data_IF_355288218058
#
_entry.id   IF_355288218058
#
_cell.length_a   1.000
_cell.length_b   1.000
_cell.length_c   1.000
_cell.angle_alpha   90.00
_cell.angle_beta   90.00
_cell.angle_gamma   90.00
#
_symmetry.space_group_name_H-M   'P 1'
#
loop_
_entity.id
_entity.type
_entity.pdbx_description
1 polymer ?
#
# COMPACT_ATOMS: atom_id res chain seq x y z
N UNK A 1 -31.13 14.22 35.12
CA UNK A 1 -32.16 13.98 33.95
C UNK A 1 -31.67 13.27 32.47
N UNK A 2 -31.59 11.83 32.83
CA UNK A 2 -31.21 11.15 31.36
C UNK A 2 -31.90 11.89 30.07
N UNK A 3 -30.70 12.42 28.95
CA UNK A 3 -31.50 12.31 27.59
C UNK A 3 -31.08 11.46 26.90
N UNK A 4 -32.06 10.48 26.51
CA UNK A 4 -31.94 9.38 25.54
C UNK A 4 -31.85 10.20 24.34
N UNK A 5 -30.25 9.26 24.05
CA UNK A 5 -29.98 9.97 22.57
C UNK A 5 -30.36 9.18 21.55
N UNK A 6 -31.68 8.62 21.18
CA UNK A 6 -32.42 7.79 20.54
C UNK A 6 -33.35 8.34 19.84
N UNK A 7 -33.53 9.63 19.76
CA UNK A 7 -34.89 10.30 18.97
C UNK A 7 -34.45 11.71 17.80
N UNK A 8 -33.20 11.52 17.22
CA UNK A 8 -32.74 12.69 15.95
C UNK A 8 -33.07 12.04 14.64
N UNK A 9 -33.64 11.12 14.20
CA UNK A 9 -33.95 10.92 13.33
C UNK A 9 -35.37 10.18 12.94
N UNK A 10 -35.96 11.17 12.34
CA UNK A 10 -37.60 11.16 11.94
C UNK A 10 -37.73 11.91 11.07
N UNK A 11 -38.31 12.05 10.54
CA UNK A 11 -38.54 12.97 8.83
C UNK A 11 -37.04 13.52 8.63
N UNK A 12 -37.00 13.76 7.05
CA UNK A 12 -38.13 13.94 5.66
C UNK A 12 -38.07 13.95 4.38
N UNK A 13 -38.75 12.65 4.01
CA UNK A 13 -38.82 13.07 2.63
C UNK A 13 -38.33 13.00 1.57
N UNK A 14 -38.98 11.93 0.45
CA UNK A 14 -38.45 11.57 -1.26
C UNK A 14 -37.68 13.07 -1.61
N UNK A 15 -36.58 12.76 -2.44
CA UNK A 15 -36.61 13.15 -3.70
C UNK A 15 -35.82 12.21 -4.94
N UNK A 16 -36.82 12.61 -6.09
CA UNK A 16 -36.31 11.99 -7.14
C UNK A 16 -35.10 11.67 -7.97
N UNK A 17 -34.89 10.29 -8.18
CA UNK A 17 -33.65 9.71 -9.01
C UNK A 17 -33.86 10.25 -10.49
N UNK A 18 -32.98 11.27 -10.48
CA UNK A 18 -32.45 11.66 -11.77
C UNK A 18 -31.09 10.66 -12.33
N UNK A 19 -31.58 9.57 -13.11
CA UNK A 19 -30.09 8.98 -13.50
C UNK A 19 -29.41 10.27 -14.38
N UNK A 20 -28.75 10.47 -14.12
CA UNK A 20 -27.35 11.64 -14.53
C UNK A 20 -26.37 10.05 -14.77
N UNK A 21 -26.32 9.90 -16.34
CA UNK A 21 -25.80 9.12 -16.94
C UNK A 21 -24.53 10.35 -17.73
N UNK A 22 -23.88 10.49 -16.19
CA UNK A 22 -22.53 10.99 -16.38
C UNK A 22 -21.67 10.24 -17.66
N UNK A 23 -21.35 10.55 -18.54
CA UNK A 23 -19.97 10.34 -19.17
C UNK A 23 -18.98 10.41 -18.33
N UNK A 24 -18.42 9.20 -18.32
CA UNK A 24 -17.38 9.76 -17.42
C UNK A 24 -16.38 10.37 -18.33
N UNK A 25 -15.80 11.75 -18.41
CA UNK A 25 -14.17 11.69 -18.83
C UNK A 25 -13.21 10.57 -17.93
N UNK A 26 -13.21 9.75 -18.47
CA UNK A 26 -11.83 9.10 -18.36
C UNK A 26 -10.34 10.16 -18.61
N UNK A 27 -10.09 10.46 -16.95
CA UNK A 27 -8.71 11.72 -17.39
C UNK A 27 -7.70 10.64 -18.45
N UNK A 28 -7.44 11.28 -19.10
CA UNK A 28 -6.17 11.11 -19.76
C UNK A 28 -5.47 11.41 -18.92
N UNK A 29 -4.37 10.23 -18.29
CA UNK A 29 -3.53 10.90 -17.59
C UNK A 29 -2.59 11.60 -18.67
N UNK A 30 -2.37 12.11 -18.53
CA UNK A 30 -1.27 13.46 -19.61
C UNK A 30 0.00 12.90 -19.63
N UNK A 31 0.89 12.86 -20.50
CA UNK A 31 2.09 12.32 -20.34
C UNK A 31 2.76 13.18 -19.65
N UNK A 32 3.18 12.81 -18.44
CA UNK A 32 4.10 13.50 -17.29
C UNK A 32 3.32 13.86 -15.97
N UNK A 33 2.50 12.73 -15.69
CA UNK A 33 1.29 13.04 -14.11
C UNK A 33 1.95 11.83 -13.91
N UNK A 34 2.25 12.13 -12.49
CA UNK A 34 3.00 11.45 -11.15
C UNK A 34 1.46 10.55 -10.84
N UNK A 35 1.36 8.93 -10.49
CA UNK A 35 1.17 8.17 -9.59
C UNK A 35 0.73 8.58 -8.38
N UNK A 36 -0.33 8.21 -7.79
CA UNK A 36 -0.56 8.20 -6.41
C UNK A 36 -0.96 6.64 -5.98
N UNK A 37 -0.61 6.40 -4.92
CA UNK A 37 -0.80 5.31 -4.42
C UNK A 37 -1.51 5.56 -3.09
N UNK A 38 -2.27 4.34 -2.77
CA UNK A 38 -3.11 3.90 -1.42
C UNK A 38 -2.29 2.84 -0.81
N UNK A 39 -2.05 2.77 0.61
CA UNK A 39 -1.73 1.77 0.84
C UNK A 39 -2.52 1.25 2.10
N UNK A 40 -3.13 0.66 2.04
CA UNK A 40 -4.20 -0.05 3.27
C UNK A 40 -3.48 -0.85 3.97
N UNK A 41 -3.66 -0.97 5.48
CA UNK A 41 -3.00 -1.83 6.13
C UNK A 41 -4.26 -2.60 7.46
N UNK A 42 -4.95 -3.27 6.71
CA UNK A 42 -5.65 -4.54 7.77
C UNK A 42 -5.09 -4.68 9.28
N UNK A 43 -5.43 -4.01 10.23
CA UNK A 43 -4.44 -4.88 11.39
C UNK A 43 -5.71 -6.07 12.11
N UNK A 44 -4.78 -6.94 12.48
CA UNK A 44 -5.79 -8.13 12.79
C UNK A 44 -5.18 -8.62 14.45
N UNK A 45 -4.24 -8.07 14.82
CA UNK A 45 -3.85 -8.12 16.67
C UNK A 45 -4.90 -7.29 17.45
N UNK A 46 -5.09 -8.34 18.67
CA UNK A 46 -5.93 -7.68 19.83
C UNK A 46 -5.98 -6.71 19.95
N UNK A 47 -6.81 -6.01 19.87
CA UNK A 47 -7.30 -4.23 20.81
C UNK A 47 -8.25 -4.93 21.79
N UNK A 48 -8.98 -3.40 22.21
CA UNK A 48 -10.06 -3.73 23.21
C UNK A 48 -11.10 -3.97 22.54
N UNK A 49 -11.80 -4.44 21.69
CA UNK A 49 -12.58 -4.46 20.54
C UNK A 49 -12.57 -6.05 20.65
N UNK A 50 -11.63 -6.23 19.47
CA UNK A 50 -10.84 -7.75 18.73
C UNK A 50 -11.06 -8.79 20.33
N UNK A 51 -10.29 -8.25 21.63
CA UNK A 51 -9.60 -9.23 22.50
C UNK A 51 -8.46 -9.91 22.30
N UNK A 52 -8.91 -10.88 20.83
CA UNK A 52 -8.20 -11.93 19.95
C UNK A 52 -7.44 -11.85 18.96
N UNK A 53 -6.59 -12.80 18.30
CA UNK A 53 -6.24 -12.01 17.20
C UNK A 53 -7.32 -12.12 16.00
N UNK A 54 -7.52 -11.56 15.15
CA UNK A 54 -8.91 -11.72 14.11
C UNK A 54 -8.31 -12.84 12.61
N UNK A 55 -9.13 -13.53 12.89
CA UNK A 55 -8.83 -14.42 11.25
C UNK A 55 -8.96 -13.57 10.27
N UNK A 56 -7.70 -14.09 9.27
CA UNK A 56 -7.38 -13.31 7.86
C UNK A 56 -8.80 -14.01 6.88
N UNK A 57 -9.64 -14.75 7.21
CA UNK A 57 -10.20 -15.28 6.15
C UNK A 57 -11.57 -14.42 5.45
N UNK A 58 -12.20 -13.74 6.42
CA UNK A 58 -13.50 -12.26 5.86
C UNK A 58 -12.57 -11.58 5.63
N UNK A 59 -11.75 -10.74 5.60
CA UNK A 59 -10.46 -10.05 5.02
C UNK A 59 -9.99 -10.24 3.75
N UNK A 60 -9.53 -11.59 3.70
CA UNK A 60 -8.84 -11.87 2.76
C UNK A 60 -10.15 -12.21 1.88
N UNK A 61 -11.32 -12.50 2.32
CA UNK A 61 -12.73 -12.89 1.13
C UNK A 61 -12.83 -12.05 0.31
N UNK A 62 -13.46 -10.98 1.14
CA UNK A 62 -13.68 -9.77 0.85
C UNK A 62 -12.53 -8.79 -0.48
N UNK A 63 -11.08 -8.73 -0.12
CA UNK A 63 -10.47 -8.36 -0.86
C UNK A 63 -10.80 -9.09 -2.41
N UNK A 64 -10.26 -10.64 -2.23
CA UNK A 64 -9.96 -11.44 -3.45
C UNK A 64 -11.80 -11.41 -4.35
N UNK A 65 -12.45 -11.36 -4.11
CA UNK A 65 -14.33 -11.50 -4.35
C UNK A 65 -15.12 -10.60 -4.44
N UNK A 66 -14.74 -9.24 -3.62
CA UNK A 66 -15.58 -8.00 -3.84
C UNK A 66 -14.62 -6.99 -4.45
N UNK A 67 -13.24 -6.55 -3.15
CA UNK A 67 -12.59 -5.19 -3.66
C UNK A 67 -11.79 -5.43 -5.53
N UNK A 68 -10.56 -6.78 -5.27
CA UNK A 68 -9.83 -6.63 -6.44
C UNK A 68 -10.80 -6.97 -7.62
N UNK A 69 -12.18 -7.52 -7.76
CA UNK A 69 -12.82 -6.95 -9.44
C UNK A 69 -13.74 -5.94 -9.06
N UNK A 70 -13.70 -5.15 -8.14
CA UNK A 70 -14.37 -3.79 -8.66
C UNK A 70 -13.52 -2.98 -8.83
N UNK A 71 -12.28 -3.08 -8.39
CA UNK A 71 -11.21 -1.84 -8.75
C UNK A 71 -10.74 -2.68 -10.38
N UNK A 72 -10.54 -3.72 -10.81
CA UNK A 72 -10.26 -3.62 -12.01
C UNK A 72 -11.52 -3.54 -13.00
N UNK A 73 -13.04 -3.71 -12.77
CA UNK A 73 -13.88 -3.02 -13.30
C UNK A 73 -14.04 -1.33 -13.51
N UNK A 74 -13.09 -0.68 -12.54
CA UNK A 74 -12.59 0.57 -12.37
C UNK A 74 -11.65 1.13 -13.59
N UNK A 75 -10.48 0.09 -13.36
CA UNK A 75 -9.48 0.01 -14.38
C UNK A 75 -8.42 0.77 -13.62
N UNK A 76 -8.40 0.06 -12.36
CA UNK A 76 -6.92 0.25 -11.45
C UNK A 76 -6.87 -1.27 -11.65
N UNK A 77 -5.29 -1.30 -11.87
CA UNK A 77 -4.89 -2.37 -11.99
C UNK A 77 -3.55 -2.50 -11.48
N UNK A 78 -2.68 -3.93 -11.38
CA UNK A 78 -1.83 -3.72 -10.48
C UNK A 78 -1.70 -3.60 -8.76
N UNK A 79 -2.82 -3.99 -8.60
CA UNK A 79 -2.99 -4.10 -7.23
C UNK A 79 -2.11 -5.67 -5.75
N UNK A 80 -1.56 -4.61 -5.68
CA UNK A 80 -1.01 -5.85 -4.70
C UNK A 80 -1.38 -6.01 -3.62
N UNK A 81 -1.67 -7.94 -2.72
CA UNK A 81 -2.41 -7.70 -1.53
C UNK A 81 -1.06 -8.90 -0.77
N UNK A 82 -0.66 -8.42 -0.28
CA UNK A 82 0.73 -8.59 1.17
C UNK A 82 0.40 -9.18 2.68
N UNK A 83 1.10 -10.32 2.90
CA UNK A 83 1.04 -10.42 4.27
C UNK A 83 3.10 -10.79 4.78
N UNK A 84 3.23 -10.16 6.01
CA UNK A 84 4.77 -10.41 6.38
C UNK A 84 5.25 -11.65 6.75
N UNK A 85 6.73 -11.42 6.29
CA UNK A 85 7.43 -12.44 6.53
C UNK A 85 8.66 -12.13 8.03
N UNK A 86 8.69 -12.97 8.91
CA UNK A 86 9.81 -13.51 9.61
C UNK A 86 11.27 -13.61 9.15
N UNK A 87 12.13 -12.82 8.50
CA UNK A 87 13.49 -13.17 8.00
C UNK A 87 14.51 -13.17 8.83
N UNK A 88 15.57 -14.74 8.89
CA UNK A 88 16.81 -14.17 9.06
C UNK A 88 17.22 -13.97 7.90
N UNK A 89 18.29 -12.99 8.15
CA UNK A 89 19.00 -12.59 6.93
C UNK A 89 20.01 -13.65 7.30
N UNK A 90 20.74 -14.14 8.18
CA UNK A 90 22.19 -14.83 8.65
C UNK A 90 21.47 -16.40 7.82
N UNK A 91 20.84 -16.83 8.02
CA UNK A 91 20.53 -18.33 7.97
C UNK A 91 19.58 -18.27 6.39
N UNK A 92 19.02 -17.38 5.91
CA UNK A 92 18.80 -16.94 4.87
C UNK A 92 17.50 -17.84 4.78
N UNK A 93 16.62 -17.66 5.75
CA UNK A 93 15.40 -18.69 5.91
C UNK A 93 14.51 -17.23 5.97
N UNK A 94 12.97 -17.86 5.65
CA UNK A 94 11.93 -17.09 6.29
C UNK A 94 10.89 -18.03 6.76
N UNK A 95 9.75 -17.34 7.66
CA UNK A 95 8.80 -18.11 8.28
C UNK A 95 7.42 -16.94 7.92
N UNK A 96 6.35 -17.70 7.63
CA UNK A 96 5.01 -16.41 7.46
C UNK A 96 5.15 -16.00 8.96
N UNK A 97 4.75 -14.81 9.31
CA UNK A 97 4.16 -13.50 10.47
C UNK A 97 2.93 -14.16 10.60
N UNK A 98 2.51 -14.69 11.62
CA UNK A 98 1.10 -15.12 11.73
C UNK A 98 0.22 -14.22 11.70
N UNK A 99 0.69 -13.22 12.65
CA UNK A 99 -0.51 -11.84 12.92
C UNK A 99 0.07 -10.80 12.88
N UNK A 100 0.67 -10.95 11.28
CA UNK A 100 0.78 -9.66 10.24
C UNK A 100 -0.82 -9.11 9.94
N UNK A 101 -0.35 -7.68 9.74
CA UNK A 101 -1.71 -7.25 8.79
C UNK A 101 -1.93 -7.22 7.38
N UNK A 102 -2.70 -7.45 6.98
CA UNK A 102 -2.91 -7.69 5.34
C UNK A 102 -2.77 -6.28 4.99
N UNK A 103 -1.67 -6.24 3.64
CA UNK A 103 -1.66 -4.85 3.20
C UNK A 103 -2.02 -4.82 1.27
N UNK A 104 -2.65 -3.68 1.33
CA UNK A 104 -3.32 -3.81 -0.31
C UNK A 104 -2.60 -2.38 -0.26
N UNK A 105 -2.18 -2.46 -1.38
CA UNK A 105 -1.87 -1.66 -2.50
C UNK A 105 -1.94 -1.13 -4.04
N UNK A 106 -2.61 0.07 -3.66
CA UNK A 106 -3.71 0.29 -4.98
C UNK A 106 -2.76 1.48 -5.84
N UNK A 107 -2.37 1.56 -6.86
CA UNK A 107 -2.38 2.82 -7.84
C UNK A 107 -3.09 3.48 -8.84
N UNK A 108 -3.60 4.38 -8.26
CA UNK A 108 -4.16 5.74 -8.79
C UNK A 108 -3.84 6.91 -9.75
N UNK A 109 -4.46 6.92 -10.93
CA UNK A 109 -3.64 8.08 -11.68
C UNK A 109 -3.84 9.39 -11.72
N UNK A 110 -4.79 9.65 -11.06
CA UNK A 110 -4.93 11.34 -9.91
C UNK A 110 -5.93 10.65 -8.56
N UNK A 111 -5.91 12.02 -7.90
CA UNK A 111 -6.58 12.23 -6.39
C UNK A 111 -7.96 11.74 -6.68
N UNK A 112 -8.67 12.87 -8.05
CA UNK A 112 -9.88 12.58 -8.12
C UNK A 112 -10.06 11.04 -8.63
N UNK A 113 -9.51 10.39 -9.03
CA UNK A 113 -9.67 8.83 -9.04
C UNK A 113 -9.99 7.91 -7.92
N UNK A 114 -8.73 8.34 -7.30
CA UNK A 114 -8.73 7.74 -5.96
C UNK A 114 -10.21 8.12 -5.13
N UNK A 115 -10.51 9.11 -4.63
CA UNK A 115 -11.61 9.80 -4.51
C UNK A 115 -12.99 9.43 -5.00
N UNK A 116 -13.08 9.21 -5.83
CA UNK A 116 -14.24 8.31 -6.63
C UNK A 116 -14.54 7.13 -6.92
N UNK A 117 -13.60 6.59 -7.09
CA UNK A 117 -13.50 5.15 -6.54
C UNK A 117 -13.53 4.67 -5.38
N UNK A 118 -13.30 5.23 -3.98
CA UNK A 118 -13.77 5.48 -2.51
C UNK A 118 -15.15 5.18 -2.61
N UNK A 119 -15.33 6.32 -3.32
CA UNK A 119 -16.77 6.68 -2.87
C UNK A 119 -17.98 5.46 -3.73
N UNK A 120 -17.57 5.19 -4.56
CA UNK A 120 -18.35 4.55 -5.96
C UNK A 120 -18.67 2.89 -4.99
N UNK A 121 -17.44 2.20 -4.68
CA UNK A 121 -17.08 0.97 -4.07
C UNK A 121 -18.58 0.62 -2.90
N UNK A 122 -18.43 1.58 -1.80
CA UNK A 122 -19.92 1.50 -1.06
C UNK A 122 -20.90 1.84 -1.55
N UNK A 123 -21.32 1.92 -3.20
CA UNK A 123 -22.48 2.38 -3.07
C UNK A 123 -22.74 0.93 -4.57
N UNK A 124 -21.94 -0.18 -4.88
CA UNK A 124 -21.47 -1.03 -5.64
C UNK A 124 -22.27 -2.05 -4.94
N UNK A 125 -23.55 -2.66 -5.68
CA UNK A 125 -24.26 -3.55 -5.41
C UNK A 125 -23.19 -5.29 -5.24
N UNK A 126 -22.67 -4.74 -5.78
CA UNK A 126 -21.63 -6.42 -6.44
C UNK A 126 -20.65 -6.46 -5.51
N UNK A 127 -19.97 -5.18 -4.87
CA UNK A 127 -19.33 -5.48 -3.86
C UNK A 127 -20.17 -5.64 -2.45
N UNK A 128 -21.46 -5.23 -2.13
CA UNK A 128 -22.24 -5.34 -0.82
C UNK A 128 -22.38 -6.66 -1.04
N UNK A 129 -23.00 -7.22 -2.06
CA UNK A 129 -22.80 -8.71 -2.14
C UNK A 129 -22.14 -9.80 -1.69
N UNK A 130 -20.86 -9.50 -2.42
CA UNK A 130 -19.56 -10.14 -2.39
C UNK A 130 -19.36 -10.12 -1.23
N UNK A 131 -18.81 -9.02 -0.94
CA UNK A 131 -18.23 -8.79 0.59
C UNK A 131 -19.30 -8.78 1.69
N UNK A 132 -20.22 -9.28 2.10
CA UNK A 132 -21.67 -9.09 3.05
C UNK A 132 -20.80 -9.76 4.24
N UNK A 133 -20.26 -10.64 4.01
CA UNK A 133 -19.48 -11.62 5.48
C UNK A 133 -18.47 -10.71 5.82
N UNK A 134 -17.90 -9.69 5.75
CA UNK A 134 -16.69 -8.75 6.02
C UNK A 134 -17.32 -7.53 6.15
N UNK A 135 -18.47 -6.98 5.47
CA UNK A 135 -19.09 -5.57 5.54
C UNK A 135 -20.28 -5.40 7.02
N UNK A 136 -20.88 -6.56 6.88
CA UNK A 136 -21.79 -6.79 7.73
C UNK A 136 -21.67 -7.60 9.21
N UNK A 137 -20.18 -7.53 9.47
CA UNK A 137 -19.98 -8.29 10.81
C UNK A 137 -20.55 -7.80 12.58
N UNK A 138 -20.98 -8.56 12.65
CA UNK A 138 -21.50 -8.10 13.96
C UNK A 138 -20.30 -7.36 15.12
N UNK A 139 -20.91 -6.21 15.44
CA UNK A 139 -20.05 -5.81 16.35
C UNK A 139 -19.07 -6.10 17.75
N UNK A 140 -19.78 -7.28 18.20
CA UNK A 140 -19.26 -8.34 19.19
C UNK A 140 -18.24 -9.66 18.35
N UNK A 141 -17.67 -9.26 16.91
CA UNK A 141 -17.06 -10.34 16.30
C UNK A 141 -16.19 -9.62 15.42
N UNK A 142 -15.86 -8.25 14.98
CA UNK A 142 -14.98 -7.90 13.86
C UNK A 142 -14.06 -8.15 13.15
N UNK A 143 -14.08 -8.05 12.15
CA UNK A 143 -13.14 -8.42 11.20
C UNK A 143 -11.92 -8.21 11.42
N UNK A 144 -11.85 -7.19 11.36
CA UNK A 144 -10.30 -6.58 11.95
C UNK A 144 -10.35 -5.11 12.93
N UNK A 145 -8.70 -4.87 13.33
CA UNK A 145 -8.29 -4.25 14.38
C UNK A 145 -9.05 -3.04 13.74
N UNK A 146 -8.17 -2.15 13.24
CA UNK A 146 -8.11 -1.10 12.43
C UNK A 146 -8.18 -1.23 11.17
N UNK A 147 -8.22 -0.15 10.28
CA UNK A 147 -7.76 0.34 9.11
C UNK A 147 -6.99 1.24 8.89
N UNK A 148 -5.88 0.98 8.46
CA UNK A 148 -4.50 2.62 8.14
C UNK A 148 -5.06 2.98 7.02
N UNK A 149 -4.66 3.76 6.76
CA UNK A 149 -4.64 4.12 5.25
C UNK A 149 -3.94 5.89 5.23
N UNK A 150 -2.91 5.16 4.31
CA UNK A 150 -2.02 6.19 3.71
C UNK A 150 -1.78 6.35 1.64
N UNK A 151 -1.64 7.65 1.92
CA UNK A 151 -2.27 8.61 0.45
C UNK A 151 -0.57 8.82 0.04
N UNK A 152 0.13 8.36 -0.81
CA UNK A 152 1.19 8.81 -0.98
C UNK A 152 0.86 9.40 -2.82
N UNK A 153 2.49 9.98 -3.12
CA UNK A 153 2.59 10.69 -4.49
C UNK A 153 3.99 9.94 -5.29
N UNK A 154 3.84 9.83 -6.24
CA UNK A 154 4.77 9.01 -6.71
C UNK A 154 6.00 10.10 -6.70
N UNK A 155 7.39 9.64 -6.58
CA UNK A 155 8.60 10.15 -6.86
C UNK A 155 8.51 10.72 -8.11
N UNK A 156 9.90 11.96 -8.91
CA UNK A 156 10.27 11.84 -9.70
C UNK A 156 10.79 11.14 -10.54
N UNK A 157 11.86 10.54 -10.49
CA UNK A 157 12.57 9.45 -10.66
C UNK A 157 11.70 8.23 -10.90
N UNK A 158 10.52 8.04 -10.57
CA UNK A 158 9.64 7.13 -10.41
C UNK A 158 8.33 7.21 -10.43
N UNK A 159 7.83 7.85 -11.70
CA UNK A 159 6.44 8.66 -11.39
C UNK A 159 5.33 7.67 -11.53
N UNK A 160 5.53 6.33 -12.23
CA UNK A 160 4.64 5.20 -11.95
C UNK A 160 4.98 4.12 -11.36
N UNK A 161 4.54 3.03 -10.93
CA UNK A 161 4.57 1.56 -10.47
C UNK A 161 5.47 1.09 -11.45
N UNK A 162 6.73 0.43 -11.23
CA UNK A 162 7.12 -0.63 -12.63
C UNK A 162 6.96 -2.11 -11.71
N UNK A 163 6.45 -2.96 -12.55
CA UNK A 163 5.98 -4.39 -12.57
C UNK A 163 7.30 -5.18 -12.72
N UNK A 164 8.37 -5.82 -12.27
CA UNK A 164 9.28 -6.12 -12.45
C UNK A 164 8.92 -7.73 -13.45
N UNK A 165 9.77 -8.17 -14.42
CA UNK A 165 9.16 -9.64 -15.33
C UNK A 165 9.54 -10.45 -14.04
N UNK A 166 10.00 -10.97 -13.00
CA UNK A 166 9.06 -11.88 -12.28
C UNK A 166 8.13 -11.96 -11.07
N UNK A 167 7.42 -10.59 -11.29
CA UNK A 167 6.30 -10.62 -10.91
C UNK A 167 5.13 -10.82 -11.78
N UNK A 168 4.89 -10.57 -12.86
CA UNK A 168 4.46 -11.05 -14.10
C UNK A 168 3.74 -13.00 -14.00
N UNK A 169 5.06 -13.38 -13.72
CA UNK A 169 4.28 -14.69 -14.23
C UNK A 169 3.78 -15.29 -12.54
N UNK A 170 3.69 -14.64 -11.70
CA UNK A 170 2.61 -14.59 -10.36
C UNK A 170 3.34 -16.17 -9.57
N UNK A 171 4.45 -16.60 -10.24
CA UNK A 171 4.97 -17.79 -9.46
C UNK A 171 4.89 -17.91 -7.55
N UNK A 172 4.72 -18.47 -7.14
CA UNK A 172 5.77 -18.68 -5.91
C UNK A 172 6.61 -18.60 -5.33
N UNK A 173 6.77 -17.97 -4.59
CA UNK A 173 7.86 -17.62 -3.75
C UNK A 173 8.68 -16.50 -4.22
N UNK A 174 7.90 -15.48 -4.47
CA UNK A 174 8.33 -14.28 -4.39
C UNK A 174 8.67 -13.45 -3.47
N UNK A 175 9.41 -12.25 -3.74
CA UNK A 175 9.48 -11.62 -2.08
C UNK A 175 9.50 -10.19 -2.16
N UNK A 176 9.18 -9.08 -1.71
CA UNK A 176 9.07 -7.76 -1.36
C UNK A 176 9.49 -7.62 -0.13
N UNK A 177 9.94 -6.47 0.13
CA UNK A 177 10.72 -5.70 1.10
C UNK A 177 10.08 -3.93 1.42
N UNK A 178 9.35 -4.14 1.61
CA UNK A 178 8.65 -2.91 1.94
C UNK A 178 9.14 -1.60 2.93
N UNK A 179 9.65 -0.34 2.64
CA UNK A 179 10.51 0.31 3.80
C UNK A 179 9.84 1.31 3.96
N UNK A 180 10.14 1.98 5.27
CA UNK A 180 9.83 3.53 5.68
C UNK A 180 10.56 3.88 5.74
N UNK A 181 10.90 5.48 5.54
CA UNK A 181 11.89 6.04 5.93
C UNK A 181 11.22 7.50 6.67
N UNK A 182 11.68 7.40 7.62
CA UNK A 182 10.53 8.60 8.66
C UNK A 182 11.62 9.70 8.78
N UNK A 183 11.48 10.77 8.82
CA UNK A 183 12.33 12.08 8.81
C UNK A 183 11.75 13.26 10.41
N UNK A 184 12.85 13.78 10.69
CA UNK A 184 12.49 14.42 11.90
C UNK A 184 11.50 15.30 11.60
N UNK A 185 11.70 15.72 10.34
CA UNK A 185 10.96 17.33 9.75
C UNK A 185 10.80 17.10 8.27
N UNK A 186 9.66 17.89 7.43
CA UNK A 186 9.46 17.42 6.13
C UNK A 186 10.33 17.94 5.28
N UNK A 187 11.35 19.25 5.87
CA UNK A 187 12.41 19.53 4.87
C UNK A 187 13.32 18.31 4.92
N UNK A 188 13.50 17.71 6.04
CA UNK A 188 14.52 16.55 5.93
C UNK A 188 13.73 15.57 5.21
N UNK A 189 12.81 15.24 5.01
CA UNK A 189 12.17 14.16 4.55
C UNK A 189 11.54 14.36 2.69
N UNK A 190 11.74 15.42 2.29
CA UNK A 190 11.78 16.53 1.15
C UNK A 190 13.24 15.94 0.52
N UNK A 191 14.27 16.51 1.45
CA UNK A 191 15.63 16.25 1.18
C UNK A 191 16.08 14.78 1.21
N UNK A 192 15.84 13.49 1.65
CA UNK A 192 16.05 12.33 1.17
C UNK A 192 14.66 11.85 -0.21
N UNK A 193 13.89 12.61 -0.49
CA UNK A 193 13.36 12.39 -1.74
C UNK A 193 14.04 13.04 -2.43
N UNK A 194 14.64 14.17 -2.66
CA UNK A 194 15.79 14.62 -3.56
C UNK A 194 16.99 13.61 -4.00
N UNK A 195 17.45 12.65 -2.64
CA UNK A 195 18.42 12.23 -2.91
C UNK A 195 18.19 10.63 -3.55
N UNK A 196 17.09 10.28 -3.12
CA UNK A 196 16.74 9.40 -4.44
C UNK A 196 16.02 9.71 -5.82
N UNK A 197 15.42 10.82 -5.88
CA UNK A 197 15.46 11.57 -7.40
C UNK A 197 17.14 11.89 -8.24
N UNK A 198 17.62 12.11 -6.86
CA UNK A 198 19.25 12.30 -7.67
C UNK A 198 19.89 11.23 -8.42
N UNK A 199 19.43 10.11 -7.58
CA UNK A 199 19.96 8.85 -8.41
C UNK A 199 20.25 7.66 -7.85
N UNK A 200 19.77 7.55 -6.24
CA UNK A 200 19.30 6.17 -5.39
C UNK A 200 18.54 5.33 -6.04
N UNK A 201 17.27 5.93 -6.59
CA UNK A 201 16.55 4.96 -7.38
C UNK A 201 16.83 4.10 -8.68
N UNK A 202 17.73 5.34 -9.34
CA UNK A 202 18.41 4.44 -10.56
C UNK A 202 19.79 3.06 -10.14
N UNK A 203 20.69 3.51 -9.34
CA UNK A 203 21.12 3.06 -8.47
C UNK A 203 20.77 1.92 -8.03
N UNK A 204 19.60 1.26 -7.41
CA UNK A 204 18.37 0.26 -7.39
C UNK A 204 17.93 -0.50 -8.11
N UNK A 205 17.80 0.36 -9.11
CA UNK A 205 17.26 -0.49 -10.79
C UNK A 205 18.78 -1.44 -11.13
N UNK A 206 19.46 -0.71 -11.32
CA UNK A 206 21.13 -1.19 -12.33
C UNK A 206 21.51 -2.20 -11.00
N UNK A 207 21.35 -2.79 -9.78
CA UNK A 207 21.52 -3.48 -8.93
C UNK A 207 20.48 -4.37 -9.20
N UNK A 208 19.60 -4.38 -10.03
CA UNK A 208 18.65 -5.31 -9.95
C UNK A 208 17.48 -5.78 -8.58
N UNK A 209 17.51 -4.61 -7.82
CA UNK A 209 16.53 -4.55 -6.79
C UNK A 209 15.75 -4.49 -6.84
N UNK A 210 15.06 -4.02 -8.08
CA UNK A 210 13.67 -4.06 -8.69
C UNK A 210 13.02 -3.23 -7.69
N UNK A 211 13.06 -1.96 -7.71
CA UNK A 211 12.06 -1.03 -7.39
C UNK A 211 10.85 -1.17 -7.81
N UNK A 212 9.62 -0.89 -7.26
CA UNK A 212 8.33 -1.07 -7.72
C UNK A 212 7.39 0.05 -7.85
N UNK A 213 7.70 0.61 -6.77
CA UNK A 213 6.98 2.29 -6.32
C UNK A 213 8.36 2.74 -5.47
N UNK A 214 8.13 4.15 -5.17
CA UNK A 214 8.29 4.94 -4.05
C UNK A 214 7.29 6.26 -4.28
N UNK A 215 7.04 6.20 -2.91
CA UNK A 215 5.54 7.16 -2.63
C UNK A 215 6.22 8.01 -1.31
N UNK A 216 5.78 9.72 -1.37
CA UNK A 216 6.31 10.79 -0.60
C UNK A 216 4.32 10.55 0.25
N UNK A 217 4.56 10.08 1.47
CA UNK A 217 3.58 9.95 2.60
C UNK A 217 2.56 11.57 2.11
N UNK A 218 2.13 11.72 1.91
CA UNK A 218 0.75 13.11 1.75
C UNK A 218 0.11 13.08 2.74
N UNK A 219 -0.50 12.12 3.36
CA UNK A 219 -1.44 11.66 4.62
C UNK A 219 -1.61 10.35 4.90
N UNK A 220 -1.79 10.23 6.22
CA UNK A 220 -1.81 8.61 6.92
C UNK A 220 -1.29 9.00 8.48
N UNK A 221 -0.98 7.70 9.13
CA UNK A 221 -0.02 7.72 10.22
C UNK A 221 1.14 8.31 9.84
N UNK A 222 2.19 8.72 11.08
CA UNK A 222 3.15 8.93 11.14
C UNK A 222 4.32 9.73 10.09
N UNK A 223 3.58 10.94 9.83
CA UNK A 223 3.96 11.95 8.61
C UNK A 223 5.14 12.45 9.95
N UNK A 224 6.44 13.18 9.13
CA UNK A 224 6.76 13.02 7.44
C UNK A 224 7.51 11.58 7.13
N UNK A 225 7.20 10.85 6.48
CA UNK A 225 7.95 9.66 5.69
C UNK A 225 8.04 9.91 4.12
N UNK A 226 8.33 8.92 3.52
CA UNK A 226 8.31 8.08 2.66
C UNK A 226 8.29 6.42 2.57
N UNK A 227 7.72 5.90 1.93
CA UNK A 227 7.54 4.39 0.93
C UNK A 227 7.99 3.94 -0.16
N UNK A 228 8.85 3.27 0.58
CA UNK A 228 9.17 1.90 -1.25
C UNK A 228 9.65 0.49 -1.51
N UNK A 229 9.15 0.03 -2.25
CA UNK A 229 9.44 -1.44 -2.27
C UNK A 229 10.28 -2.20 -3.05
N UNK A 230 11.12 -3.08 -2.51
CA UNK A 230 12.15 -3.45 -3.73
C UNK A 230 11.29 -5.42 -3.36
N UNK A 231 12.02 -5.83 -4.47
CA UNK A 231 11.68 -7.48 -4.62
C UNK A 231 12.52 -8.55 -5.68
N UNK A 232 12.32 -9.14 -5.43
CA UNK A 232 12.89 -10.33 -6.39
C UNK A 232 11.89 -11.93 -6.21
N UNK A 233 12.29 -12.79 -7.57
CA UNK A 233 11.74 -13.86 -7.13
C UNK A 233 11.96 -14.78 -6.38
N UNK A 234 12.69 -14.84 -5.28
CA UNK A 234 13.06 -15.39 -4.23
C UNK A 234 14.23 -15.05 -3.16
N UNK A 235 14.02 -15.48 -2.15
CA UNK A 235 14.28 -14.57 -0.89
C UNK A 235 15.85 -14.13 -0.70
N UNK A 236 16.61 -15.66 -2.08
CA UNK A 236 18.02 -15.44 -1.62
C UNK A 236 18.56 -14.32 -2.75
N UNK A 237 18.02 -14.26 -3.84
CA UNK A 237 18.23 -13.29 -5.03
C UNK A 237 18.09 -11.80 -4.62
N UNK A 238 16.86 -11.89 -3.84
CA UNK A 238 16.77 -10.14 -2.80
C UNK A 238 17.59 -10.02 -1.96
N UNK A 239 18.56 -10.73 -1.02
CA UNK A 239 19.30 -10.57 -0.22
C UNK A 239 21.01 -10.76 -0.96
N UNK A 240 21.16 -10.93 -1.93
CA UNK A 240 22.52 -11.04 -2.84
C UNK A 240 22.32 -9.23 -3.76
N UNK A 241 20.68 -9.17 -4.29
CA UNK A 241 21.08 -7.60 -4.50
C UNK A 241 21.05 -6.49 -3.22
N UNK A 242 20.27 -6.59 -2.38
CA UNK A 242 20.66 -6.08 -1.48
C UNK A 242 22.31 -5.94 -0.94
N UNK A 243 22.90 -7.06 -1.13
CA UNK A 243 24.32 -7.12 -0.65
C UNK A 243 25.11 -6.25 -1.47
N UNK A 244 24.73 -5.91 -2.70
CA UNK A 244 25.37 -5.16 -3.56
C UNK A 244 25.22 -3.74 -3.36
N UNK A 245 24.29 -3.50 -2.56
CA UNK A 245 24.03 -1.85 -2.59
C UNK A 245 24.94 -1.27 -1.74
N UNK A 246 25.22 -1.66 -0.39
CA UNK A 246 26.10 -1.49 0.32
C UNK A 246 28.01 -0.75 0.22
N UNK A 247 28.20 -1.81 -0.68
CA UNK A 247 29.58 -1.37 -1.18
C UNK A 247 29.69 -1.08 -2.36
N UNK A 248 28.77 -0.46 -3.14
CA UNK A 248 28.80 0.45 -4.22
C UNK A 248 29.72 2.04 -4.16
N UNK A 249 30.07 1.85 -4.64
CA UNK A 249 30.93 3.03 -5.13
C UNK A 249 29.90 4.63 -5.06
N UNK A 250 28.94 4.32 -5.81
CA UNK A 250 27.86 5.13 -6.36
C UNK A 250 27.08 5.48 -4.99
N UNK A 251 26.36 4.28 -4.11
CA UNK A 251 25.75 4.21 -2.82
C UNK A 251 26.66 5.20 -2.04
N UNK A 252 28.40 4.69 -2.02
CA UNK A 252 29.23 5.33 -0.49
C UNK A 252 29.41 6.85 -0.98
N UNK A 253 29.54 6.91 -2.06
CA UNK A 253 29.74 8.45 -2.67
C UNK A 253 28.62 9.40 -2.51
N UNK A 254 27.21 8.62 -2.45
CA UNK A 254 25.70 9.47 -2.30
C UNK A 254 25.69 9.53 -0.64
N UNK A 255 25.87 8.43 0.23
CA UNK A 255 25.62 8.44 1.65
C UNK A 255 26.70 9.49 2.12
N UNK A 256 27.68 9.78 1.51
CA UNK A 256 28.99 10.82 2.36
C UNK A 256 28.60 12.05 1.72
N UNK A 257 28.05 12.66 0.97
CA UNK A 257 27.79 13.83 0.95
C UNK A 257 27.02 14.56 1.76
N UNK A 258 27.43 15.78 2.37
CA UNK A 258 26.69 16.10 3.37
C UNK A 258 25.60 16.86 2.74
N UNK A 259 25.48 17.06 1.86
CA UNK A 259 24.05 17.81 1.48
C UNK A 259 22.16 16.69 1.46
N UNK A 260 23.14 15.19 1.70
CA UNK A 260 22.04 14.44 2.00
C UNK A 260 22.33 13.85 3.98
N UNK A 261 22.82 14.54 4.52
CA UNK A 261 23.11 13.78 5.92
C UNK A 261 22.29 14.43 6.79
N UNK A 262 21.72 13.58 8.01
CA UNK A 262 21.02 13.61 8.83
C UNK A 262 19.09 13.64 8.49
N UNK A 263 18.96 13.19 6.62
CA UNK A 263 17.76 12.92 6.10
C UNK A 263 17.01 12.05 7.01
N UNK A 264 17.23 11.09 7.39
CA UNK A 264 16.62 9.92 7.66
C UNK A 264 16.73 9.59 9.63
N UNK A 265 15.92 10.08 9.86
CA UNK A 265 15.30 9.69 11.51
C UNK A 265 14.99 8.17 11.94
N UNK A 266 14.09 7.59 11.36
CA UNK A 266 14.40 5.85 11.56
C UNK A 266 13.91 5.14 10.42
N UNK A 267 14.11 4.04 9.87
CA UNK A 267 14.29 2.83 8.59
C UNK A 267 13.55 2.02 9.47
N UNK A 268 12.45 1.48 8.73
CA UNK A 268 11.36 -0.07 9.36
C UNK A 268 11.61 -0.83 7.87
N UNK A 269 12.30 -1.89 7.99
CA UNK A 269 11.81 -2.95 6.71
C UNK A 269 11.15 -3.99 7.29
N UNK A 270 10.02 -4.48 6.34
CA UNK A 270 8.95 -5.69 6.48
C UNK A 270 9.36 -6.29 5.43
N UNK A 271 9.73 -7.71 5.56
CA UNK A 271 9.43 -8.43 3.96
C UNK A 271 8.33 -8.99 3.75
N UNK A 272 7.73 -8.99 2.84
CA UNK A 272 6.28 -9.13 2.69
C UNK A 272 6.46 -10.85 1.39
N UNK A 273 5.27 -10.79 1.70
CA UNK A 273 5.06 -11.98 0.33
C UNK A 273 3.62 -11.90 -0.60
N UNK A 274 3.43 -11.86 -1.39
CA UNK A 274 1.84 -11.86 -2.25
C UNK A 274 1.42 -13.01 -1.89
N UNK A 275 -0.17 -12.46 -1.47
CA UNK A 275 -1.07 -13.89 -1.70
C UNK A 275 -1.03 -13.97 -3.06
N UNK A 276 -2.28 -15.41 -2.74
CA UNK A 276 -2.22 -16.35 -4.38
C UNK A 276 -2.73 -15.05 -5.36
N UNK A 277 -3.81 -14.17 -4.69
CA UNK A 277 -4.90 -13.59 -5.47
C UNK A 277 -4.71 -12.28 -5.36
N UNK A 278 -3.29 -11.78 -5.14
CA UNK A 278 -2.68 -10.56 -5.37
C UNK A 278 -1.96 -10.50 -6.81
N UNK A 279 -1.90 -9.36 -7.50
CA UNK A 279 -1.68 -9.07 -9.04
C UNK A 279 -0.35 -8.93 -9.00
N UNK A 280 -0.05 -8.61 -7.89
CA UNK A 280 1.74 -8.32 -8.28
C UNK A 280 2.69 -9.61 -7.22
#
# INVERSE_FOLDING_TARGET
MHTNRRQFITTSLAATATLATGARAAGTAGAGSREYYELRSYGLKPDVRLKAPAARAPVEAYLEKALLPALAKRGVKNVGVFTELKVDKKQRTSEPLADSPLWVLIPYASLETFAGISAELNQDPAVQKAGAAYLQVPKASPAFERIDVWLYRAFQSMPKMEIPAFAKSRTPGRVYEMRDYESHSEERALNKMAMFDAGETQLMRDLGMSPMFFGQAIAGPNLPHLRYITGAKDLNTHLDNWGKFGPDPRWKAMSGDPKWSGNTSKNTARFCVPTAYSEL
#
